data_IF_632077864624
#
_entry.id   IF_632077864624
#
_cell.length_a   1.000
_cell.length_b   1.000
_cell.length_c   1.000
_cell.angle_alpha   90.00
_cell.angle_beta   90.00
_cell.angle_gamma   90.00
#
_symmetry.space_group_name_H-M   'P 1'
#
loop_
_entity.id
_entity.type
_entity.pdbx_description
1 polymer ?
#
# COMPACT_ATOMS: atom_id res chain seq x y z
N UNK A 1 60.78 40.64 -12.91
CA UNK A 1 60.65 41.53 -14.35
C UNK A 1 58.73 41.14 -14.32
N UNK A 2 58.04 42.35 -14.10
CA UNK A 2 56.45 41.71 -13.95
C UNK A 2 56.13 41.85 -15.37
N UNK A 3 55.65 40.88 -15.75
CA UNK A 3 55.18 40.60 -17.22
C UNK A 3 53.54 41.47 -17.36
N UNK A 4 53.35 42.39 -18.29
CA UNK A 4 52.96 43.39 -18.85
C UNK A 4 51.02 42.54 -18.21
N UNK A 5 50.16 43.46 -17.22
CA UNK A 5 49.15 42.84 -17.21
C UNK A 5 48.18 42.47 -18.41
N UNK A 6 48.63 43.03 -19.33
CA UNK A 6 47.81 42.70 -20.79
C UNK A 6 48.35 41.33 -21.57
N UNK A 7 49.23 40.57 -21.46
CA UNK A 7 49.76 39.38 -21.57
C UNK A 7 49.63 38.22 -20.62
N UNK A 8 49.03 38.46 -19.71
CA UNK A 8 47.77 37.70 -18.59
C UNK A 8 46.60 37.47 -19.04
N UNK A 9 45.92 39.04 -19.46
CA UNK A 9 44.46 38.74 -20.52
C UNK A 9 44.64 37.64 -21.87
N UNK A 10 45.50 38.61 -22.42
CA UNK A 10 45.97 37.47 -23.87
C UNK A 10 45.84 36.55 -23.91
N UNK A 11 46.53 35.79 -22.80
CA UNK A 11 46.63 34.19 -22.56
C UNK A 11 45.03 33.48 -21.90
N UNK A 12 44.69 34.03 -21.24
CA UNK A 12 43.12 33.53 -20.50
C UNK A 12 41.96 34.12 -21.61
N UNK A 13 42.40 34.78 -22.77
CA UNK A 13 41.30 34.86 -23.88
C UNK A 13 41.55 33.77 -24.71
N UNK A 14 42.72 33.51 -25.22
CA UNK A 14 43.57 32.18 -26.02
C UNK A 14 42.81 30.78 -25.38
N UNK A 15 43.05 30.85 -24.32
CA UNK A 15 42.61 29.29 -23.51
C UNK A 15 41.07 29.40 -23.34
N UNK A 16 40.26 30.28 -23.53
CA UNK A 16 39.21 30.26 -23.11
C UNK A 16 38.69 30.63 -25.02
N UNK A 17 39.23 30.48 -25.90
CA UNK A 17 39.32 30.39 -27.16
C UNK A 17 39.47 29.62 -27.62
N UNK A 18 40.66 28.35 -27.20
CA UNK A 18 40.88 27.15 -27.33
C UNK A 18 40.34 25.91 -26.99
N UNK A 19 39.40 26.27 -25.43
CA UNK A 19 38.82 25.61 -25.07
C UNK A 19 37.16 25.26 -25.87
N UNK A 20 36.97 26.85 -26.04
CA UNK A 20 35.41 26.79 -26.77
C UNK A 20 35.83 25.77 -28.56
N UNK A 21 37.01 25.72 -29.31
CA UNK A 21 37.14 25.59 -30.16
C UNK A 21 37.22 24.05 -30.15
N UNK A 22 38.36 23.46 -29.01
CA UNK A 22 37.87 21.80 -29.29
C UNK A 22 37.04 21.19 -28.39
N UNK A 23 35.56 21.99 -28.42
CA UNK A 23 34.57 21.83 -27.95
C UNK A 23 33.70 21.36 -28.74
N UNK A 24 34.01 21.73 -30.36
CA UNK A 24 33.20 21.58 -31.42
C UNK A 24 33.60 20.92 -32.83
N UNK A 25 34.83 20.26 -32.69
CA UNK A 25 35.03 18.80 -33.37
C UNK A 25 35.95 17.75 -33.26
N UNK A 26 34.96 16.81 -32.72
CA UNK A 26 35.05 15.65 -32.65
C UNK A 26 33.85 14.47 -33.77
N UNK A 27 33.49 14.67 -34.55
CA UNK A 27 32.31 13.85 -35.14
C UNK A 27 33.23 12.90 -35.78
N UNK A 28 32.95 11.73 -35.08
CA UNK A 28 33.52 10.48 -35.86
C UNK A 28 32.41 9.84 -37.03
N UNK A 29 32.65 10.48 -37.87
CA UNK A 29 32.01 9.68 -38.93
C UNK A 29 32.11 8.17 -38.99
N UNK A 30 31.59 7.42 -38.75
CA UNK A 30 31.54 5.88 -38.69
C UNK A 30 30.56 5.42 -40.17
N UNK A 31 30.85 4.42 -41.11
CA UNK A 31 29.68 4.20 -42.04
C UNK A 31 28.08 3.44 -41.28
N UNK A 32 27.55 3.87 -41.53
CA UNK A 32 26.16 2.97 -41.15
C UNK A 32 26.41 1.54 -41.23
N UNK A 33 26.16 0.72 -40.39
CA UNK A 33 25.25 -0.71 -40.56
C UNK A 33 23.51 -0.20 -40.93
N UNK A 34 23.07 -0.60 -42.16
CA UNK A 34 22.13 -0.73 -42.83
C UNK A 34 21.02 -1.63 -41.91
N UNK A 35 20.59 -1.74 -41.04
CA UNK A 35 19.41 -2.17 -40.77
C UNK A 35 19.19 -1.27 -39.38
N UNK A 36 18.17 -0.61 -39.30
CA UNK A 36 17.01 0.38 -38.39
C UNK A 36 17.12 -0.44 -36.88
N UNK A 37 17.98 -0.21 -35.78
CA UNK A 37 17.94 0.33 -34.72
C UNK A 37 17.83 0.73 -34.03
N UNK A 38 16.58 1.93 -33.07
CA UNK A 38 16.94 2.61 -32.33
C UNK A 38 17.71 2.90 -31.43
N UNK A 39 18.71 3.91 -31.55
CA UNK A 39 20.06 3.87 -30.33
C UNK A 39 19.20 4.38 -28.86
N UNK A 40 18.86 2.86 -27.91
CA UNK A 40 18.68 3.08 -26.86
C UNK A 40 18.93 4.02 -25.69
N UNK A 41 20.70 4.42 -25.89
CA UNK A 41 21.96 4.92 -25.47
C UNK A 41 21.68 6.76 -25.43
N UNK A 42 20.98 7.20 -26.20
CA UNK A 42 20.46 8.51 -26.58
C UNK A 42 19.29 8.96 -25.77
N UNK A 43 18.31 8.43 -25.61
CA UNK A 43 17.87 9.03 -25.31
C UNK A 43 17.41 8.68 -23.29
N UNK A 44 18.69 8.04 -22.44
CA UNK A 44 18.72 8.09 -21.47
C UNK A 44 19.39 9.03 -20.37
N UNK A 45 20.09 10.07 -21.40
CA UNK A 45 20.60 11.13 -20.63
C UNK A 45 20.08 12.48 -20.50
N UNK A 46 19.04 12.46 -20.97
CA UNK A 46 17.70 13.74 -20.49
C UNK A 46 16.94 13.79 -19.86
N UNK A 47 16.41 12.94 -19.28
CA UNK A 47 15.22 12.69 -17.81
C UNK A 47 15.91 11.81 -16.54
N UNK A 48 16.57 12.54 -15.85
CA UNK A 48 16.58 12.18 -14.23
C UNK A 48 15.47 12.79 -13.61
N UNK A 49 14.25 12.31 -14.15
CA UNK A 49 12.67 12.50 -13.49
C UNK A 49 13.06 12.09 -12.29
N UNK A 50 13.35 12.90 -10.94
CA UNK A 50 13.47 12.61 -9.82
C UNK A 50 11.60 12.50 -9.67
N UNK A 51 11.61 10.70 -9.32
CA UNK A 51 10.09 10.10 -10.21
C UNK A 51 9.94 10.62 -8.74
N UNK A 52 8.45 11.24 -8.68
CA UNK A 52 7.76 11.44 -7.60
C UNK A 52 7.11 10.48 -6.99
N UNK A 53 7.38 9.81 -6.20
CA UNK A 53 6.78 8.78 -5.40
C UNK A 53 5.31 8.70 -5.10
N UNK A 54 5.30 9.93 -5.31
CA UNK A 54 3.51 9.97 -4.95
C UNK A 54 2.58 10.23 -6.35
N UNK A 55 3.42 10.74 -7.40
CA UNK A 55 2.84 10.34 -8.53
C UNK A 55 2.75 9.12 -9.11
N UNK A 56 3.70 8.39 -8.81
CA UNK A 56 3.95 6.94 -9.10
C UNK A 56 2.65 5.99 -8.16
N UNK A 57 2.60 6.62 -7.08
CA UNK A 57 0.89 6.05 -5.81
C UNK A 57 0.69 5.92 -7.01
N UNK A 58 -0.09 6.97 -7.36
CA UNK A 58 -1.41 7.56 -7.89
C UNK A 58 -1.66 7.32 -8.69
N UNK A 59 -0.60 6.93 -10.47
CA UNK A 59 -0.39 6.06 -11.38
C UNK A 59 -0.66 4.58 -11.22
N UNK A 60 -0.26 4.08 -9.92
CA UNK A 60 -1.15 2.41 -9.55
C UNK A 60 -1.62 2.10 -9.05
N UNK A 61 -2.84 3.05 -8.52
CA UNK A 61 -4.01 2.97 -7.99
C UNK A 61 -5.11 3.12 -8.16
N UNK A 62 -6.18 2.46 -8.97
CA UNK A 62 -7.56 2.30 -9.46
C UNK A 62 -8.22 3.79 -9.03
N UNK A 63 -8.88 4.28 -9.65
CA UNK A 63 -10.39 5.50 -9.29
C UNK A 63 -9.87 6.81 -9.93
N UNK A 64 -8.82 7.24 -9.79
CA UNK A 64 -7.69 7.90 -10.17
C UNK A 64 -7.97 8.89 -9.51
N UNK A 65 -7.81 8.66 -8.18
CA UNK A 65 -8.05 9.68 -6.89
C UNK A 65 -6.57 10.40 -6.75
N UNK A 66 -6.37 11.59 -6.33
CA UNK A 66 -4.77 12.05 -5.89
C UNK A 66 -4.93 11.81 -4.56
N UNK A 67 -3.50 11.03 -4.27
CA UNK A 67 -2.68 10.65 -3.34
C UNK A 67 -2.89 12.03 -2.37
N UNK A 68 -2.93 11.97 -0.82
CA UNK A 68 -3.42 13.17 0.38
C UNK A 68 -4.34 13.86 0.30
N UNK A 69 -5.25 13.99 -0.93
CA UNK A 69 -6.59 14.71 -1.12
C UNK A 69 -7.57 14.03 -1.03
N UNK A 70 -7.64 12.75 -1.93
CA UNK A 70 -8.90 11.78 -2.33
C UNK A 70 -8.84 10.77 -1.35
N UNK A 71 -7.70 10.34 -0.84
CA UNK A 71 -7.56 9.30 -0.10
C UNK A 71 -5.93 9.37 0.66
N UNK A 72 -6.23 8.65 2.19
CA UNK A 72 -5.02 9.35 2.97
C UNK A 72 -4.06 7.79 2.17
N UNK A 73 -3.04 8.76 2.54
CA UNK A 73 -1.30 7.76 2.49
C UNK A 73 -0.51 7.95 3.86
N UNK A 74 -1.28 7.45 4.90
CA UNK A 74 -0.73 7.38 6.12
C UNK A 74 0.56 6.82 6.26
N UNK A 75 1.86 6.91 7.08
CA UNK A 75 2.84 6.31 7.06
C UNK A 75 2.85 5.38 8.53
N UNK A 76 1.56 5.81 9.32
CA UNK A 76 2.36 5.17 10.45
C UNK A 76 0.12 5.80 10.96
N UNK A 77 0.23 5.23 12.48
CA UNK A 77 -1.19 5.30 12.79
C UNK A 77 -0.98 6.24 13.62
N UNK A 78 -2.08 7.36 13.55
CA UNK A 78 -1.60 8.63 14.32
C UNK A 78 -2.80 8.26 15.39
N UNK A 79 -2.36 9.34 16.26
CA UNK A 79 -3.17 9.11 17.45
C UNK A 79 -4.51 9.69 17.23
N UNK A 80 -5.82 9.61 17.70
CA UNK A 80 -6.75 9.91 17.44
C UNK A 80 -7.62 9.67 18.85
N UNK A 81 -8.74 10.02 18.62
CA UNK A 81 -9.94 9.65 20.26
C UNK A 81 -10.45 8.43 20.67
N UNK A 82 -10.22 7.50 19.15
CA UNK A 82 -10.64 5.84 19.40
C UNK A 82 -10.63 5.66 20.68
N UNK A 83 -11.25 4.82 20.99
CA UNK A 83 -11.37 4.19 22.27
C UNK A 83 -12.65 2.77 22.54
N UNK A 84 -11.70 1.53 22.52
CA UNK A 84 -12.45 0.44 22.66
C UNK A 84 -13.91 0.40 23.93
N UNK A 85 -13.37 1.16 24.75
CA UNK A 85 -14.80 1.73 25.93
C UNK A 85 -15.61 2.41 25.29
N UNK A 86 -15.90 2.98 24.03
CA UNK A 86 -16.59 3.91 23.89
C UNK A 86 -17.75 2.78 22.82
N UNK A 87 -17.23 1.63 22.32
CA UNK A 87 -17.60 0.74 21.29
C UNK A 87 -18.69 -0.38 22.29
N UNK A 88 -19.39 -0.14 21.65
CA UNK A 88 -20.72 -1.80 22.28
C UNK A 88 -19.98 -3.12 22.17
N UNK A 89 -19.27 -3.66 21.16
CA UNK A 89 -19.16 -4.80 21.49
C UNK A 89 -17.65 -4.91 20.54
N UNK A 90 -17.09 -6.04 21.19
CA UNK A 90 -15.69 -6.47 20.70
C UNK A 90 -16.12 -6.31 19.38
N UNK A 91 -14.70 -6.32 18.16
CA UNK A 91 -14.69 -6.48 17.13
C UNK A 91 -13.79 -5.21 16.34
N UNK A 92 -14.23 -4.67 15.09
CA UNK A 92 -13.29 -4.62 14.14
C UNK A 92 -14.29 -3.13 14.05
N UNK A 93 -13.18 -1.75 14.08
CA UNK A 93 -14.23 -0.54 13.83
C UNK A 93 -13.30 0.29 13.04
N UNK A 94 -13.34 0.95 11.76
CA UNK A 94 -13.28 2.13 11.03
C UNK A 94 -12.50 3.29 12.21
N UNK A 95 -11.66 4.01 12.01
CA UNK A 95 -11.39 5.52 12.66
C UNK A 95 -12.16 6.39 11.50
N UNK A 96 -13.19 6.85 12.04
CA UNK A 96 -13.53 7.94 11.00
C UNK A 96 -12.92 9.51 11.75
N UNK A 97 -12.06 9.39 12.59
CA UNK A 97 -11.43 10.76 12.81
C UNK A 97 -10.72 11.23 11.32
N UNK A 98 -10.89 12.29 11.14
CA UNK A 98 -9.65 13.18 10.20
C UNK A 98 -8.53 12.49 9.73
N UNK A 99 -8.04 12.47 10.95
CA UNK A 99 -6.29 12.00 11.11
C UNK A 99 -6.36 10.76 10.45
N UNK A 100 -7.37 9.94 10.89
CA UNK A 100 -7.31 8.17 10.19
C UNK A 100 -7.95 8.32 9.08
N UNK A 101 -9.30 8.51 8.66
CA UNK A 101 -9.48 8.86 7.41
C UNK A 101 -9.91 7.82 6.99
N UNK A 102 -10.83 6.84 7.67
CA UNK A 102 -10.79 5.04 7.49
C UNK A 102 -9.41 4.67 7.09
N UNK A 103 -8.06 4.94 6.93
CA UNK A 103 -7.06 4.21 6.39
C UNK A 103 -6.64 3.46 7.78
N UNK A 104 -7.12 3.82 9.02
CA UNK A 104 -7.02 3.14 9.97
C UNK A 104 -8.21 2.48 10.53
N UNK A 105 -8.14 1.06 11.03
CA UNK A 105 -9.16 0.59 11.81
C UNK A 105 -8.39 0.21 12.91
N UNK A 106 -9.62 -0.32 13.92
CA UNK A 106 -8.84 -1.14 15.26
C UNK A 106 -9.98 -2.36 15.20
N UNK A 107 -8.70 -3.01 16.36
CA UNK A 107 -9.50 -3.91 16.72
C UNK A 107 -9.64 -3.83 18.39
N UNK A 108 -10.89 -4.42 18.86
CA UNK A 108 -11.59 -4.45 20.31
C UNK A 108 -11.25 -5.40 20.72
N UNK A 109 -11.07 -6.19 21.98
CA UNK A 109 -11.09 -7.29 22.38
C UNK A 109 -12.44 -7.62 23.79
N UNK A 110 -12.47 -8.70 23.67
CA UNK A 110 -13.76 -8.23 25.21
C UNK A 110 -12.89 -7.56 26.79
N UNK A 111 -11.94 -7.61 26.72
CA UNK A 111 -11.08 -7.31 27.79
C UNK A 111 -10.91 -6.09 27.54
N UNK A 112 -11.29 -5.22 26.29
CA UNK A 112 -10.82 -3.87 25.78
C UNK A 112 -9.83 -3.57 25.28
N UNK A 113 -8.67 -4.32 25.19
CA UNK A 113 -7.64 -4.62 24.29
C UNK A 113 -7.85 -3.94 23.21
N UNK A 114 -6.71 -2.75 22.63
CA UNK A 114 -6.88 -2.17 21.56
C UNK A 114 -5.81 -2.47 20.70
N UNK A 115 -6.12 -2.94 19.65
CA UNK A 115 -5.09 -3.13 18.62
C UNK A 115 -5.24 -2.08 17.15
N UNK A 116 -4.38 -1.78 16.48
CA UNK A 116 -4.76 -0.45 15.40
C UNK A 116 -3.67 -1.45 14.31
N UNK A 117 -4.16 -0.57 12.96
CA UNK A 117 -4.00 -1.26 11.79
C UNK A 117 -3.70 -0.37 10.47
N UNK A 118 -2.96 -0.05 9.96
CA UNK A 118 -3.36 0.66 8.68
C UNK A 118 -3.63 -0.18 7.17
N UNK A 119 -4.78 0.07 6.92
CA UNK A 119 -5.29 -0.07 5.17
C UNK A 119 -4.10 -0.07 4.30
N UNK A 120 -3.69 -0.75 3.17
CA UNK A 120 -2.65 -0.33 2.21
C UNK A 120 -3.26 1.24 1.70
N UNK A 121 -2.13 2.21 1.25
CA UNK A 121 -2.26 3.46 0.20
C UNK A 121 -3.29 3.05 -0.91
N UNK A 122 -4.31 3.63 -0.95
CA UNK A 122 -5.30 3.33 -1.92
C UNK A 122 -6.77 3.26 -1.72
N UNK A 123 -6.43 2.37 0.08
CA UNK A 123 -7.46 1.81 0.03
C UNK A 123 -7.90 2.52 1.71
N UNK A 124 -9.57 2.22 2.22
CA UNK A 124 -9.89 2.33 3.48
C UNK A 124 -10.39 1.17 4.27
N UNK A 125 -11.16 0.91 5.26
CA UNK A 125 -11.82 0.18 5.88
C UNK A 125 -12.91 0.35 5.87
N UNK A 126 -13.19 -0.83 4.93
CA UNK A 126 -15.38 -1.08 4.86
C UNK A 126 -15.84 -1.73 6.18
N UNK A 127 -16.19 -1.00 6.89
CA UNK A 127 -17.40 -1.37 8.20
C UNK A 127 -17.60 -2.44 7.55
N UNK A 128 -18.58 -2.08 6.58
CA UNK A 128 -20.03 -3.13 6.54
C UNK A 128 -19.31 -4.36 6.03
N UNK A 129 -18.16 -4.26 5.13
CA UNK A 129 -17.43 -6.05 5.08
C UNK A 129 -16.67 -6.36 5.86
N UNK A 130 -15.66 -5.78 6.90
CA UNK A 130 -14.61 -6.15 7.46
C UNK A 130 -13.58 -5.90 6.78
N UNK A 131 -12.98 -5.17 5.82
CA UNK A 131 -11.95 -5.16 5.01
C UNK A 131 -11.46 -4.11 4.39
N UNK A 132 -10.61 -3.98 4.08
CA UNK A 132 -9.88 -2.92 3.21
C UNK A 132 -10.71 -2.62 1.97
N UNK A 133 -11.00 -1.90 1.20
CA UNK A 133 -11.45 -2.08 -0.17
C UNK A 133 -10.60 -0.63 -0.36
N UNK A 134 -10.95 -0.21 -1.44
CA UNK A 134 -11.05 0.96 -2.54
C UNK A 134 -11.52 2.25 -1.77
N UNK A 135 -10.84 3.20 -1.66
CA UNK A 135 -11.46 4.51 -1.71
C UNK A 135 -12.44 5.06 -1.89
N UNK A 136 -13.03 4.61 -3.08
CA UNK A 136 -14.01 5.03 -3.74
C UNK A 136 -15.19 4.31 -4.02
N UNK A 137 -15.00 3.37 -2.83
CA UNK A 137 -16.04 2.25 -2.68
C UNK A 137 -16.94 2.49 -1.32
N UNK A 138 -16.18 3.48 -0.27
CA UNK A 138 -16.39 3.54 0.40
C UNK A 138 -16.74 4.80 1.11
N UNK A 139 -17.92 4.47 1.75
CA UNK A 139 -18.22 5.53 2.46
C UNK A 139 -17.66 5.89 3.73
N UNK A 140 -16.88 7.26 4.43
CA UNK A 140 -16.23 6.74 4.83
C UNK A 140 -16.84 7.26 6.74
N UNK A 141 -17.83 8.42 6.10
CA UNK A 141 -18.24 8.83 7.28
C UNK A 141 -19.95 7.88 7.72
N UNK A 142 -20.27 7.37 7.01
CA UNK A 142 -21.04 6.27 6.90
C UNK A 142 -20.99 4.90 7.25
N UNK A 143 -19.39 5.06 7.98
CA UNK A 143 -18.64 3.50 8.55
C UNK A 143 -19.57 3.28 10.03
N UNK A 144 -19.94 3.97 10.75
CA UNK A 144 -20.29 4.47 11.98
C UNK A 144 -22.11 3.51 12.49
N UNK A 145 -22.57 3.28 11.35
CA UNK A 145 -23.95 3.27 11.09
C UNK A 145 -23.58 1.49 10.99
N UNK A 146 -22.65 1.07 10.79
CA UNK A 146 -22.05 -0.60 10.30
C UNK A 146 -21.58 -1.24 11.49
N UNK A 147 -21.16 -0.43 12.28
CA UNK A 147 -20.13 -0.44 13.97
C UNK A 147 -21.08 -1.55 14.57
N UNK A 148 -22.59 -1.97 14.83
CA UNK A 148 -23.29 -2.57 14.71
C UNK A 148 -23.14 -4.44 14.49
N UNK A 149 -22.62 -4.31 13.25
CA UNK A 149 -22.52 -5.62 12.58
C UNK A 149 -21.29 -6.07 13.24
N UNK A 150 -20.10 -5.94 14.00
CA UNK A 150 -19.57 -6.18 15.30
C UNK A 150 -20.36 -7.63 16.26
N UNK A 151 -21.28 -7.40 16.59
CA UNK A 151 -22.41 -8.51 17.32
C UNK A 151 -22.45 -9.49 16.91
N UNK A 152 -22.50 -9.54 15.29
CA UNK A 152 -22.27 -11.03 14.88
C UNK A 152 -21.16 -11.86 14.73
N UNK A 153 -19.92 -11.35 14.77
CA UNK A 153 -18.21 -11.87 14.69
C UNK A 153 -18.37 -12.79 15.21
N UNK A 154 -18.54 -13.00 16.82
CA UNK A 154 -18.56 -14.00 17.78
C UNK A 154 -19.40 -15.01 17.70
N UNK A 155 -20.73 -15.18 17.10
CA UNK A 155 -21.75 -16.10 16.61
C UNK A 155 -21.25 -17.33 15.99
N UNK A 156 -21.12 -18.08 16.88
CA UNK A 156 -20.63 -19.47 15.97
C UNK A 156 -21.92 -19.99 15.14
N UNK A 157 -22.06 -20.51 13.79
CA UNK A 157 -22.98 -20.90 13.60
C UNK A 157 -23.73 -21.15 14.57
N UNK A 158 -25.01 -21.92 15.16
CA UNK A 158 -25.91 -22.79 15.23
C UNK A 158 -25.27 -24.13 15.22
N UNK A 159 -24.81 -25.33 15.64
CA UNK A 159 -24.20 -26.43 14.52
C UNK A 159 -25.72 -27.08 14.46
N UNK A 160 -26.21 -26.65 13.37
CA UNK A 160 -27.23 -27.53 13.57
C UNK A 160 -27.39 -29.27 13.40
N UNK A 161 -27.21 -29.87 13.98
CA UNK A 161 -26.21 -31.37 14.63
C UNK A 161 -26.65 -32.08 13.51
N UNK A 162 -25.14 -32.30 12.88
CA UNK A 162 -24.70 -32.99 11.96
C UNK A 162 -25.40 -34.38 11.79
N UNK A 163 -26.49 -35.08 10.86
CA UNK A 163 -26.85 -35.47 10.64
C UNK A 163 -26.15 -36.74 10.84
N UNK A 164 -27.28 -37.67 11.79
CA UNK A 164 -25.93 -39.35 12.28
C UNK A 164 -25.36 -39.54 10.76
N UNK A 165 -24.56 -40.07 11.35
CA UNK A 165 -23.75 -41.05 10.12
C UNK A 165 -24.66 -42.15 9.39
N UNK A 166 -25.68 -42.75 10.29
CA UNK A 166 -26.50 -43.74 9.44
C UNK A 166 -27.23 -42.97 8.62
N UNK A 167 -27.59 -41.34 8.77
CA UNK A 167 -28.74 -40.97 6.97
C UNK A 167 -28.28 -40.30 6.40
N UNK A 168 -26.22 -40.17 6.02
CA UNK A 168 -25.66 -40.15 4.85
C UNK A 168 -25.64 -41.45 4.16
N UNK A 169 -25.76 -42.61 5.07
CA UNK A 169 -25.09 -43.81 4.41
C UNK A 169 -26.74 -44.10 3.65
N UNK A 170 -27.67 -43.73 4.04
CA UNK A 170 -29.46 -44.18 3.17
C UNK A 170 -28.86 -43.07 1.83
N UNK A 171 -28.34 -42.19 1.94
CA UNK A 171 -28.63 -40.75 0.90
C UNK A 171 -27.93 -41.37 -0.35
N UNK A 172 -26.94 -42.39 0.09
CA UNK A 172 -25.51 -42.44 -1.45
C UNK A 172 -25.61 -44.04 -1.21
N UNK A 173 -26.42 -44.70 -0.80
CA UNK A 173 -26.21 -45.85 -1.00
C UNK A 173 -27.11 -46.17 -2.52
N UNK A 174 -26.57 -47.13 -3.41
CA UNK A 174 -27.10 -47.22 -4.75
C UNK A 174 -27.87 -48.61 -4.11
N UNK A 175 -29.13 -48.36 -5.25
CA UNK A 175 -30.49 -49.39 -5.15
C UNK A 175 -29.91 -50.64 -4.85
N UNK A 176 -30.37 -51.70 -3.59
CA UNK A 176 -29.61 -52.65 -3.18
C UNK A 176 -30.04 -54.09 -4.81
N UNK A 177 -30.87 -53.40 -5.96
CA UNK A 177 -31.04 -54.14 -6.77
C UNK A 177 -30.11 -53.80 -7.99
N UNK A 178 -29.08 -53.19 -8.00
CA UNK A 178 -28.16 -52.88 -8.66
C UNK A 178 -27.18 -53.54 -8.74
N UNK A 179 -26.87 -54.89 -9.06
CA UNK A 179 -25.28 -55.26 -8.91
C UNK A 179 -24.36 -54.36 -9.72
N UNK A 180 -23.49 -54.09 -8.82
CA UNK A 180 -22.08 -53.51 -9.51
C UNK A 180 -21.98 -54.12 -10.91
N UNK A 181 -21.47 -54.31 -12.24
CA UNK A 181 -21.17 -54.89 -13.18
C UNK A 181 -19.79 -55.34 -12.68
N UNK A 182 -19.81 -56.74 -12.98
CA UNK A 182 -18.27 -57.66 -12.68
C UNK A 182 -17.37 -57.57 -13.53
N UNK A 183 -17.01 -56.26 -14.45
CA UNK A 183 -15.75 -55.62 -14.83
C UNK A 183 -15.24 -54.87 -14.35
N UNK A 184 -15.82 -54.20 -13.32
CA UNK A 184 -14.83 -52.81 -12.55
C UNK A 184 -14.07 -53.84 -11.81
N UNK A 185 -13.85 -54.71 -11.03
CA UNK A 185 -12.59 -55.81 -10.78
C UNK A 185 -11.61 -56.22 -11.11
N UNK A 186 -11.57 -56.36 -12.46
CA UNK A 186 -10.80 -56.99 -13.42
C UNK A 186 -9.60 -56.20 -14.03
N UNK A 187 -9.45 -54.49 -13.59
CA UNK A 187 -8.51 -53.59 -13.83
C UNK A 187 -6.97 -54.39 -12.65
N UNK A 188 -6.06 -54.29 -13.77
CA UNK A 188 -4.73 -54.77 -13.04
C UNK A 188 -4.52 -53.19 -11.78
N UNK A 189 -4.54 -53.97 -10.69
CA UNK A 189 -4.27 -52.42 -9.06
C UNK A 189 -2.73 -52.11 -10.00
N UNK A 190 -2.60 -51.01 -10.48
CA UNK A 190 -1.38 -50.49 -11.17
C UNK A 190 -0.66 -50.30 -9.54
N UNK A 191 0.59 -50.72 -9.40
CA UNK A 191 1.16 -50.69 -7.82
C UNK A 191 1.01 -49.05 -7.65
N UNK A 192 0.60 -48.82 -6.39
CA UNK A 192 0.54 -47.28 -5.68
C UNK A 192 2.02 -46.92 -5.59
N UNK A 193 2.23 -45.75 -6.91
CA UNK A 193 3.51 -44.97 -6.52
C UNK A 193 4.20 -44.85 -5.19
N UNK A 194 4.64 -45.75 -4.57
CA UNK A 194 5.32 -45.47 -3.39
C UNK A 194 5.65 -44.16 -3.32
N UNK A 195 4.67 -43.55 -2.62
CA UNK A 195 5.55 -41.74 -2.48
C UNK A 195 6.52 -41.94 -0.90
N UNK A 196 7.67 -42.09 -1.55
CA UNK A 196 8.93 -42.13 -0.42
C UNK A 196 8.69 -41.00 0.14
N UNK A 197 8.16 -40.92 1.40
CA UNK A 197 8.10 -39.38 2.22
C UNK A 197 9.60 -38.94 2.26
N UNK A 198 10.09 -38.15 1.41
CA UNK A 198 11.19 -37.18 1.74
C UNK A 198 11.33 -36.45 3.24
N UNK A 199 12.44 -36.86 4.04
CA UNK A 199 12.50 -36.48 5.43
C UNK A 199 12.38 -34.96 5.09
N UNK A 200 11.68 -34.10 6.06
CA UNK A 200 11.26 -32.88 5.97
C UNK A 200 12.74 -32.17 5.78
N UNK A 201 12.73 -31.02 5.29
CA UNK A 201 14.04 -29.77 5.62
C UNK A 201 14.35 -29.53 6.60
N UNK A 202 15.63 -29.84 6.82
CA UNK A 202 15.96 -29.13 8.31
C UNK A 202 15.54 -27.53 8.51
N UNK A 203 15.19 -27.30 9.58
CA UNK A 203 14.83 -25.96 9.97
C UNK A 203 16.04 -24.77 9.74
N UNK A 204 15.86 -24.13 8.72
CA UNK A 204 16.51 -23.03 8.31
C UNK A 204 16.74 -21.73 9.34
N UNK A 205 18.43 -21.85 9.46
CA UNK A 205 18.69 -21.25 10.73
C UNK A 205 18.66 -19.77 9.99
N UNK A 206 17.52 -19.13 10.93
CA UNK A 206 17.60 -17.38 10.12
C UNK A 206 18.75 -16.94 10.93
N UNK A 207 19.83 -16.75 10.49
CA UNK A 207 21.17 -15.94 10.39
C UNK A 207 20.38 -14.63 10.61
N UNK A 208 20.63 -13.91 11.58
CA UNK A 208 20.06 -12.47 11.91
C UNK A 208 21.61 -12.49 11.90
N UNK A 209 22.21 -11.81 10.51
CA UNK A 209 23.06 -10.64 10.51
C UNK A 209 22.90 -9.88 12.06
N UNK A 210 23.67 -10.35 12.77
CA UNK A 210 24.12 -9.09 13.80
C UNK A 210 24.78 -8.04 13.65
N UNK A 211 24.70 -7.28 13.19
CA UNK A 211 25.16 -6.10 12.82
C UNK A 211 25.45 -5.58 14.14
N UNK A 212 26.68 -5.71 14.87
CA UNK A 212 27.06 -5.69 15.98
C UNK A 212 27.29 -3.78 15.88
N UNK A 213 26.10 -2.62 16.48
CA UNK A 213 26.77 -1.51 16.22
C UNK A 213 28.06 -1.39 17.41
N UNK A 214 28.98 -1.72 17.10
CA UNK A 214 30.29 -1.05 17.46
C UNK A 214 30.32 0.52 16.84
N UNK A 215 29.63 1.57 17.59
CA UNK A 215 30.25 2.60 18.27
C UNK A 215 28.79 3.93 18.65
N UNK A 216 28.57 4.24 19.55
CA UNK A 216 27.51 5.32 20.12
C UNK A 216 28.29 6.40 19.89
N UNK A 217 29.22 6.75 19.55
CA UNK A 217 29.95 8.33 19.03
C UNK A 217 29.00 8.90 17.77
N UNK A 218 28.16 8.06 17.09
CA UNK A 218 27.55 8.99 16.10
C UNK A 218 26.14 9.63 16.17
N UNK A 219 26.24 9.69 17.60
CA UNK A 219 24.49 10.30 17.75
C UNK A 219 24.93 12.13 17.96
N UNK A 220 25.55 12.50 17.57
CA UNK A 220 25.89 13.74 18.02
C UNK A 220 26.40 15.21 16.93
N UNK A 221 26.12 14.94 15.80
CA UNK A 221 25.87 15.99 14.73
C UNK A 221 24.80 15.51 13.85
N UNK A 222 23.36 16.07 14.67
CA UNK A 222 22.69 16.00 13.65
C UNK A 222 22.51 18.10 13.98
N UNK A 223 22.41 19.53 12.35
CA UNK A 223 21.87 20.57 12.85
C UNK A 223 20.87 20.74 13.70
N UNK A 224 20.58 21.77 14.33
CA UNK A 224 19.60 22.25 14.99
C UNK A 224 18.64 22.36 13.88
N UNK A 225 16.96 22.04 13.72
CA UNK A 225 15.94 22.57 13.41
C UNK A 225 15.79 24.09 13.33
N UNK A 226 15.47 24.59 11.92
CA UNK A 226 15.83 26.04 11.81
C UNK A 226 13.91 26.32 11.84
N UNK A 227 13.53 26.55 12.53
CA UNK A 227 11.71 27.29 12.84
C UNK A 227 11.28 27.83 11.08
N UNK A 228 10.45 26.83 10.72
CA UNK A 228 9.70 27.21 9.36
C UNK A 228 9.19 28.25 9.94
N UNK A 229 8.67 29.52 9.31
CA UNK A 229 7.36 30.10 9.57
C UNK A 229 6.14 29.75 9.54
N UNK A 230 4.97 30.36 10.10
CA UNK A 230 3.78 29.71 9.74
C UNK A 230 2.82 29.53 8.82
N UNK A 231 2.12 28.58 8.51
CA UNK A 231 0.80 29.14 7.12
C UNK A 231 0.50 30.39 7.09
N UNK A 232 -0.02 30.57 5.68
CA UNK A 232 -1.03 31.82 5.43
C UNK A 232 -2.37 31.22 6.09
N UNK A 233 -3.17 32.18 6.46
CA UNK A 233 -4.49 31.61 6.82
C UNK A 233 -5.33 31.50 5.84
N UNK A 234 -6.60 30.43 6.13
CA UNK A 234 -7.23 30.12 4.90
C UNK A 234 -8.07 31.02 4.47
N UNK A 235 -8.51 30.83 3.42
CA UNK A 235 -9.15 32.10 2.21
C UNK A 235 -10.58 31.71 3.10
N UNK A 236 -11.27 33.33 3.47
CA UNK A 236 -12.90 33.26 4.43
C UNK A 236 -13.49 32.31 3.45
N UNK A 237 -14.59 31.13 3.71
CA UNK A 237 -15.44 30.99 3.23
C UNK A 237 -16.35 31.81 3.66
N UNK A 238 -17.36 32.53 2.35
CA UNK A 238 -18.61 32.80 2.38
C UNK A 238 -19.53 31.89 2.75
N UNK A 239 -20.08 31.78 3.79
CA UNK A 239 -21.24 30.61 3.99
C UNK A 239 -22.48 31.56 3.69
N UNK A 240 -23.29 31.21 2.57
CA UNK A 240 -24.57 31.09 1.87
C UNK A 240 -25.85 30.57 2.72
N UNK A 241 -26.03 31.37 3.84
CA UNK A 241 -27.10 30.97 4.62
C UNK A 241 -28.55 31.20 3.98
N UNK A 242 -29.10 29.85 4.44
CA UNK A 242 -30.46 29.63 3.71
C UNK A 242 -31.26 30.69 4.08
N UNK A 243 -32.35 31.73 3.54
CA UNK A 243 -32.95 32.72 4.03
C UNK A 243 -33.95 31.74 4.49
N UNK A 244 -34.38 32.44 6.13
CA UNK A 244 -35.05 31.95 6.92
C UNK A 244 -36.45 32.75 6.31
N UNK A 245 -37.83 31.79 5.84
CA UNK A 245 -39.02 32.49 5.71
C UNK A 245 -39.72 32.76 6.83
N UNK A 246 -40.03 34.19 6.73
CA UNK A 246 -40.84 34.76 8.41
C UNK A 246 -42.60 34.25 7.74
N UNK A 247 -42.84 33.15 9.14
CA UNK A 247 -44.08 33.02 8.99
C UNK A 247 -44.71 34.44 9.33
N UNK A 248 -45.71 34.62 8.40
CA UNK A 248 -46.82 35.96 8.70
C UNK A 248 -47.55 34.90 9.62
N UNK A 249 -47.89 34.95 11.00
CA UNK A 249 -49.36 34.70 11.41
C UNK A 249 -50.12 36.08 10.54
N UNK A 250 -51.36 35.42 10.10
CA UNK A 250 -52.56 36.22 10.00
C UNK A 250 -53.90 35.53 9.97
#
# INVERSE_FOLDING_TARGET
SPIPAMARTLVLILVHALVSVVKSDVGYNLPSPAYGVPDLRAEASEIVEEVDPVARLAGNIPGGGIPGENYPILASVPETKFACEDMEFPGYYADTADEAACQVFHVCTADLQLESFLCPNGSVFNQQYFVCDWWFNVDCAASEDFFRLNADIEKLPEVEPLPEASDLRNSYAPPSDVAPPAELYNLPRDEEPVITTAPPPPPTEVYILQEEVTDPAQLYNLPEPTTLPPPPPPPLRLYYTPNRRRSFRG
#
